data_IF_951787857149
#
_entry.id   IF_951787857149
#
_cell.length_a   1.000
_cell.length_b   1.000
_cell.length_c   1.000
_cell.angle_alpha   90.00
_cell.angle_beta   90.00
_cell.angle_gamma   90.00
#
_symmetry.space_group_name_H-M   'P 1'
#
loop_
_entity.id
_entity.type
_entity.pdbx_description
1 polymer ?
#
# COMPACT_ATOMS: atom_id res chain seq x y z
N UNK A 1 54.57 -5.32 40.55
CA UNK A 1 54.64 -5.69 39.15
C UNK A 1 53.51 -5.81 38.45
N UNK A 2 53.88 -4.71 37.43
CA UNK A 2 53.26 -4.56 36.15
C UNK A 2 51.76 -3.66 36.09
N UNK A 3 51.21 -3.16 34.59
CA UNK A 3 51.99 -2.76 33.75
C UNK A 3 50.25 -1.26 33.20
N UNK A 4 50.92 -0.19 33.14
CA UNK A 4 50.29 0.93 32.75
C UNK A 4 50.56 0.16 31.04
N UNK A 5 49.31 0.60 30.11
CA UNK A 5 49.30 0.79 28.69
C UNK A 5 47.94 0.21 28.11
N UNK A 6 46.94 1.20 27.08
CA UNK A 6 46.75 2.18 26.68
C UNK A 6 46.00 2.03 26.00
N UNK A 7 45.37 3.96 25.41
CA UNK A 7 43.92 4.27 25.02
C UNK A 7 43.66 3.06 23.48
N UNK A 8 42.97 2.59 22.89
CA UNK A 8 43.00 2.46 21.39
C UNK A 8 41.62 2.81 20.95
N UNK A 9 40.73 3.58 20.39
CA UNK A 9 39.22 3.90 19.47
C UNK A 9 39.32 2.51 18.64
N UNK A 10 38.47 2.02 18.72
CA UNK A 10 37.58 1.62 16.72
C UNK A 10 36.13 1.66 17.29
N UNK A 11 35.97 2.80 16.25
CA UNK A 11 34.29 3.33 15.34
C UNK A 11 34.12 1.99 14.87
N UNK A 12 32.92 1.30 15.26
CA UNK A 12 32.47 -0.15 14.77
C UNK A 12 31.25 1.25 13.71
N UNK A 13 31.54 0.94 13.03
CA UNK A 13 30.93 1.71 11.45
C UNK A 13 30.08 0.01 11.47
N UNK A 14 28.67 -0.06 12.02
CA UNK A 14 27.42 -1.21 11.70
C UNK A 14 26.84 -0.94 9.85
N UNK A 15 27.48 -1.25 9.29
CA UNK A 15 26.88 -0.90 7.89
C UNK A 15 25.68 -1.59 7.87
N UNK A 16 24.35 -0.29 7.97
CA UNK A 16 23.40 -0.75 7.38
C UNK A 16 22.79 -2.02 6.38
N UNK A 17 22.72 -3.13 6.47
CA UNK A 17 22.42 -3.86 5.32
C UNK A 17 21.32 -3.51 4.98
N UNK A 18 21.31 -2.89 3.15
CA UNK A 18 19.99 -3.30 2.69
C UNK A 18 18.87 -4.26 2.31
N UNK A 19 17.62 -3.89 3.26
CA UNK A 19 16.65 -4.90 3.42
C UNK A 19 16.54 -5.29 1.97
N UNK A 20 17.07 -6.75 1.98
CA UNK A 20 16.66 -7.42 0.85
C UNK A 20 15.17 -7.64 1.21
N UNK A 21 14.32 -7.32 0.01
CA UNK A 21 12.70 -7.35 -0.42
C UNK A 21 12.66 -8.96 0.09
N UNK A 22 11.53 -9.56 0.47
CA UNK A 22 10.85 -10.75 0.16
C UNK A 22 10.75 -11.09 -1.08
N UNK A 23 11.27 -12.21 -1.19
CA UNK A 23 10.88 -13.26 -2.78
C UNK A 23 9.95 -12.90 -2.95
N UNK A 24 9.59 -12.52 -4.27
CA UNK A 24 7.94 -12.62 -4.97
C UNK A 24 7.31 -13.34 -4.12
N UNK A 25 6.29 -12.94 -3.55
CA UNK A 25 4.72 -13.63 -3.38
C UNK A 25 4.18 -14.40 -5.04
N UNK A 26 4.81 -15.76 -5.19
CA UNK A 26 4.08 -16.37 -6.38
C UNK A 26 2.44 -16.34 -5.61
N UNK A 27 1.28 -15.96 -6.51
CA UNK A 27 0.19 -16.22 -6.05
C UNK A 27 0.22 -17.79 -6.41
N UNK A 28 -0.27 -18.46 -5.88
CA UNK A 28 -0.91 -19.46 -6.20
C UNK A 28 -1.38 -19.85 -7.10
N UNK A 29 -1.44 -20.14 -8.16
CA UNK A 29 -2.10 -20.09 -9.75
C UNK A 29 -2.29 -21.92 -9.58
N UNK A 30 -2.66 -22.60 -8.64
CA UNK A 30 -2.91 -24.18 -8.55
C UNK A 30 -4.44 -23.86 -9.20
N UNK A 31 -4.36 -25.33 -9.79
CA UNK A 31 -5.40 -25.40 -10.84
C UNK A 31 -6.93 -25.82 -10.09
N UNK A 32 -7.01 -26.74 -8.74
CA UNK A 32 -7.45 -26.69 -7.67
C UNK A 32 -8.73 -25.58 -7.33
N UNK A 33 -8.46 -23.77 -7.86
CA UNK A 33 -8.81 -22.75 -7.44
C UNK A 33 -9.55 -22.36 -8.12
N UNK A 34 -9.62 -23.08 -9.88
CA UNK A 34 -10.52 -22.39 -11.37
C UNK A 34 -12.18 -22.91 -11.01
N UNK A 35 -12.05 -24.03 -10.36
CA UNK A 35 -13.21 -24.60 -10.20
C UNK A 35 -13.77 -25.21 -8.50
N UNK A 36 -14.17 -24.13 -7.76
CA UNK A 36 -14.32 -23.98 -6.88
C UNK A 36 -16.01 -24.01 -6.48
N UNK A 37 -16.46 -25.36 -6.42
CA UNK A 37 -18.12 -25.49 -6.70
C UNK A 37 -19.23 -24.28 -5.59
N UNK A 38 -18.14 -23.60 -4.64
CA UNK A 38 -18.52 -22.91 -3.54
C UNK A 38 -19.06 -21.59 -4.34
N UNK A 39 -18.57 -21.00 -5.45
CA UNK A 39 -18.12 -19.77 -6.40
C UNK A 39 -19.25 -19.74 -7.15
N UNK A 40 -20.05 -20.89 -7.16
CA UNK A 40 -21.60 -20.39 -8.14
C UNK A 40 -22.70 -20.06 -7.02
N UNK A 41 -22.80 -19.38 -5.71
CA UNK A 41 -23.27 -19.18 -4.63
C UNK A 41 -23.31 -17.77 -4.88
N UNK A 42 -21.91 -17.28 -4.89
CA UNK A 42 -21.38 -16.09 -4.79
C UNK A 42 -21.72 -15.10 -6.42
N UNK A 43 -23.02 -14.87 -6.40
CA UNK A 43 -23.39 -13.69 -7.48
C UNK A 43 -22.78 -13.70 -8.89
N UNK A 44 -22.19 -12.90 -9.22
CA UNK A 44 -22.01 -12.57 -10.93
C UNK A 44 -19.86 -13.03 -10.76
N UNK A 45 -19.90 -14.69 -11.75
CA UNK A 45 -18.59 -14.99 -11.68
C UNK A 45 -18.05 -14.11 -12.98
N UNK A 46 -16.86 -13.54 -12.36
CA UNK A 46 -16.04 -12.97 -13.62
C UNK A 46 -15.54 -14.13 -14.32
N UNK A 47 -15.35 -14.46 -15.46
CA UNK A 47 -15.25 -15.78 -16.68
C UNK A 47 -14.69 -14.97 -17.86
N UNK A 48 -14.21 -13.83 -18.06
CA UNK A 48 -13.23 -13.28 -18.42
C UNK A 48 -11.82 -13.84 -18.68
N UNK A 49 -11.20 -12.92 -19.63
CA UNK A 49 -9.41 -12.86 -19.28
C UNK A 49 -8.88 -11.74 -18.08
N UNK A 50 -9.88 -11.80 -17.14
CA UNK A 50 -9.31 -11.25 -15.71
C UNK A 50 -9.85 -12.24 -14.75
N UNK A 51 -10.65 -13.35 -14.93
CA UNK A 51 -10.66 -14.30 -14.18
C UNK A 51 -9.32 -15.51 -13.31
N UNK A 52 -8.22 -15.08 -14.51
CA UNK A 52 -7.01 -15.84 -14.25
C UNK A 52 -6.10 -14.57 -13.53
N UNK A 53 -5.65 -14.80 -12.82
CA UNK A 53 -4.27 -13.75 -12.03
C UNK A 53 -2.80 -13.78 -13.16
N UNK A 54 -2.29 -12.83 -13.88
CA UNK A 54 -1.60 -12.97 -14.79
C UNK A 54 -0.33 -12.30 -13.76
N UNK A 55 1.03 -12.49 -14.56
CA UNK A 55 1.92 -12.17 -14.34
C UNK A 55 2.18 -11.06 -13.67
N UNK A 56 2.09 -10.11 -15.36
CA UNK A 56 1.80 -8.95 -15.39
C UNK A 56 0.45 -7.92 -15.73
N UNK A 57 0.07 -7.08 -15.31
CA UNK A 57 -0.65 -6.04 -15.39
C UNK A 57 -0.10 -4.73 -16.55
N UNK A 58 -0.77 -4.21 -17.62
CA UNK A 58 -0.58 -3.20 -18.05
C UNK A 58 -0.68 -1.76 -16.64
N UNK A 59 0.01 -0.52 -16.56
CA UNK A 59 0.14 0.05 -15.85
C UNK A 59 -1.08 1.16 -16.37
N UNK A 60 -2.23 1.86 -15.20
CA UNK A 60 -2.85 2.69 -15.79
C UNK A 60 -2.44 4.25 -16.36
N UNK A 61 -3.15 4.78 -17.09
CA UNK A 61 -2.63 6.34 -17.76
C UNK A 61 -2.64 7.16 -16.54
N UNK A 62 -3.43 7.12 -16.22
CA UNK A 62 -3.96 8.46 -14.73
C UNK A 62 -3.20 8.10 -13.46
N UNK A 63 -3.05 8.68 -12.80
CA UNK A 63 -2.79 9.40 -11.47
C UNK A 63 -3.61 8.55 -10.57
N UNK A 64 -3.33 7.18 -9.60
CA UNK A 64 -4.42 6.62 -8.57
C UNK A 64 -4.54 7.48 -7.56
N UNK A 65 -5.36 7.87 -6.88
CA UNK A 65 -6.19 8.39 -5.40
C UNK A 65 -6.70 7.47 -5.13
N UNK A 66 -6.15 6.90 -3.92
CA UNK A 66 -6.56 6.46 -2.79
C UNK A 66 -7.40 6.31 -1.86
N UNK A 67 -8.63 6.39 -1.66
CA UNK A 67 -9.68 6.92 -1.00
C UNK A 67 -10.01 6.09 -0.11
N UNK A 68 -9.97 6.61 1.23
CA UNK A 68 -9.93 5.58 2.14
C UNK A 68 -11.83 5.77 2.67
N UNK A 69 -12.16 4.55 3.28
CA UNK A 69 -13.40 4.22 3.30
C UNK A 69 -13.42 4.24 4.70
N UNK A 70 -13.44 3.04 5.72
CA UNK A 70 -14.07 3.06 6.95
C UNK A 70 -12.78 3.56 7.89
N UNK A 71 -13.48 4.93 8.59
CA UNK A 71 -13.00 5.49 9.66
C UNK A 71 -12.30 6.30 9.17
N UNK A 72 -11.68 6.96 8.05
CA UNK A 72 -11.32 8.00 7.40
C UNK A 72 -9.96 8.36 8.21
N UNK A 73 -9.49 7.17 7.91
CA UNK A 73 -7.69 7.15 8.47
C UNK A 73 -6.81 6.81 7.18
N UNK A 74 -5.79 7.56 7.15
CA UNK A 74 -4.49 6.95 6.08
C UNK A 74 -3.45 6.08 6.83
N UNK A 75 -3.22 6.59 8.22
CA UNK A 75 -2.06 6.05 9.44
C UNK A 75 -2.86 6.42 10.80
N UNK A 76 -3.05 5.23 11.50
CA UNK A 76 -3.86 4.71 13.05
C UNK A 76 -2.41 4.79 13.83
N UNK A 77 -2.37 5.43 14.71
CA UNK A 77 -1.30 4.88 15.61
C UNK A 77 -1.60 4.69 17.29
N UNK A 78 -1.99 3.62 17.24
CA UNK A 78 -2.78 2.87 18.25
C UNK A 78 -2.16 2.92 20.02
N UNK A 79 -0.83 3.13 19.95
CA UNK A 79 0.13 3.02 21.01
C UNK A 79 1.40 4.40 21.01
N UNK A 80 1.11 5.28 20.84
CA UNK A 80 2.00 6.16 20.14
C UNK A 80 3.17 6.11 19.54
N UNK A 81 4.47 6.60 19.95
CA UNK A 81 5.85 6.57 19.11
C UNK A 81 6.32 4.85 19.36
N UNK A 82 5.64 4.10 20.18
CA UNK A 82 6.00 2.54 20.41
C UNK A 82 5.98 1.62 19.57
N UNK A 83 4.59 1.32 18.86
CA UNK A 83 3.96 0.78 17.73
C UNK A 83 4.24 1.54 16.01
N UNK A 84 4.68 0.81 15.45
CA UNK A 84 4.45 1.29 13.97
C UNK A 84 2.74 1.47 13.81
N UNK A 85 2.45 2.74 12.64
CA UNK A 85 1.47 3.57 12.45
C UNK A 85 0.51 2.14 11.85
N UNK A 86 -0.40 2.29 11.71
CA UNK A 86 -0.57 0.62 10.83
C UNK A 86 -1.45 1.70 9.78
N UNK A 87 -0.94 1.52 8.55
CA UNK A 87 -1.71 1.72 7.39
C UNK A 87 -2.95 1.32 6.83
N UNK A 88 -3.52 2.01 6.45
CA UNK A 88 -4.83 1.99 5.63
C UNK A 88 -4.80 0.96 4.72
N UNK A 89 -3.15 1.73 3.18
CA UNK A 89 -3.20 0.76 2.76
C UNK A 89 -2.04 0.34 2.22
N UNK A 90 -1.74 -0.46 3.25
CA UNK A 90 -0.56 -1.09 3.78
C UNK A 90 -0.26 -2.23 2.63
N UNK A 91 1.08 -1.81 2.01
CA UNK A 91 1.88 -2.43 0.78
C UNK A 91 1.32 -2.03 -0.42
N UNK A 92 0.16 -1.66 -0.36
CA UNK A 92 -0.65 -1.25 -1.57
C UNK A 92 0.03 0.23 -2.56
N UNK A 93 0.31 1.24 -1.78
CA UNK A 93 0.73 2.51 -2.25
C UNK A 93 2.08 2.12 -2.73
N UNK A 94 3.21 1.04 -1.86
CA UNK A 94 4.39 1.04 -1.96
C UNK A 94 4.66 -0.17 -3.36
N UNK A 95 3.36 -1.39 -3.53
CA UNK A 95 3.26 -1.68 -4.76
C UNK A 95 3.28 -1.32 -6.35
N UNK A 96 2.11 -0.15 -5.74
CA UNK A 96 2.22 0.31 -7.46
C UNK A 96 3.15 1.45 -7.46
N UNK A 97 3.53 2.16 -6.50
CA UNK A 97 4.80 3.19 -7.16
C UNK A 97 5.72 2.50 -7.41
N UNK A 98 6.21 1.33 -7.35
CA UNK A 98 7.07 0.52 -7.80
C UNK A 98 7.32 -0.11 -8.78
N UNK A 99 5.49 -0.02 -9.43
CA UNK A 99 5.74 -0.37 -10.53
C UNK A 99 5.42 0.88 -11.85
N UNK A 100 5.95 2.29 -10.96
CA UNK A 100 5.71 3.31 -11.63
C UNK A 100 3.88 4.16 -12.05
N UNK A 101 3.64 3.44 -11.16
CA UNK A 101 2.23 4.26 -10.89
C UNK A 101 2.35 5.54 -9.86
N UNK A 102 1.95 6.90 -10.44
CA UNK A 102 2.15 8.04 -9.35
C UNK A 102 0.45 7.85 -8.90
N UNK A 103 0.60 7.65 -7.33
CA UNK A 103 -0.75 7.37 -6.30
C UNK A 103 -0.60 8.16 -4.86
N UNK A 104 -1.40 8.71 -4.93
CA UNK A 104 -1.90 10.40 -4.14
C UNK A 104 -2.97 9.39 -3.18
N UNK A 105 -2.54 9.23 -1.75
CA UNK A 105 -3.62 8.93 -0.38
C UNK A 105 -4.23 10.41 -0.40
N UNK A 106 -5.81 10.29 -0.02
CA UNK A 106 -6.50 10.68 0.13
C UNK A 106 -7.30 10.64 1.67
N UNK A 107 -6.99 11.60 2.25
CA UNK A 107 -7.91 11.54 3.50
C UNK A 107 -9.29 12.25 3.29
N UNK A 108 -10.41 12.01 4.16
CA UNK A 108 -11.57 12.41 4.26
C UNK A 108 -12.52 11.92 5.67
N UNK A 109 -13.10 12.83 6.47
CA UNK A 109 -13.42 12.60 7.86
C UNK A 109 -13.82 11.35 8.39
N UNK A 110 -13.54 10.95 9.31
CA UNK A 110 -14.04 9.51 10.01
C UNK A 110 -15.72 9.16 9.91
N UNK A 111 -16.39 10.28 10.21
CA UNK A 111 -17.73 9.99 10.37
C UNK A 111 -17.92 11.35 9.53
N UNK A 112 -19.33 11.10 8.98
CA UNK A 112 -20.07 12.16 8.26
C UNK A 112 -21.20 12.07 6.73
N UNK A 113 -21.63 12.96 6.45
CA UNK A 113 -22.27 12.63 5.11
C UNK A 113 -21.62 12.32 4.09
N UNK A 114 -22.15 11.53 2.86
CA UNK A 114 -21.23 11.30 1.95
C UNK A 114 -20.91 12.73 1.41
N UNK A 115 -21.69 13.68 1.10
CA UNK A 115 -21.28 14.81 0.70
C UNK A 115 -20.52 15.24 1.16
N UNK A 116 -20.07 15.55 2.51
CA UNK A 116 -19.25 16.09 3.47
C UNK A 116 -17.84 15.65 2.96
N UNK A 117 -17.91 13.88 3.09
CA UNK A 117 -16.57 13.48 2.54
C UNK A 117 -15.77 13.39 0.92
N UNK A 118 -17.48 13.47 0.06
CA UNK A 118 -16.86 13.73 -1.51
C UNK A 118 -16.33 15.16 -2.14
N UNK A 119 -16.89 16.29 -0.95
CA UNK A 119 -16.20 17.29 -0.74
C UNK A 119 -14.93 17.75 -0.85
N UNK A 120 -14.43 16.93 0.70
CA UNK A 120 -13.41 16.86 1.26
C UNK A 120 -12.21 15.89 0.22
N UNK A 121 -12.83 14.48 -0.35
CA UNK A 121 -12.06 14.38 -1.28
C UNK A 121 -11.90 15.01 -2.55
N UNK A 122 -12.71 16.02 -3.43
CA UNK A 122 -12.05 17.14 -4.47
C UNK A 122 -11.50 17.63 -4.18
N UNK A 123 -11.51 18.52 -2.88
CA UNK A 123 -10.38 19.16 -2.26
C UNK A 123 -9.24 18.68 -2.46
N UNK A 124 -8.61 17.69 -1.91
CA UNK A 124 -8.00 17.13 -1.50
C UNK A 124 -7.14 16.77 -2.88
N UNK A 125 -7.51 15.81 -4.01
CA UNK A 125 -7.50 15.62 -5.20
C UNK A 125 -7.24 17.01 -5.95
N UNK A 126 -7.89 18.14 -5.71
CA UNK A 126 -7.23 19.53 -6.69
C UNK A 126 -5.91 20.02 -5.97
N UNK A 127 -5.84 19.86 -4.89
CA UNK A 127 -4.63 20.69 -4.17
C UNK A 127 -3.26 19.15 -4.77
N UNK A 128 -3.23 18.10 -4.64
CA UNK A 128 -2.44 17.45 -4.74
C UNK A 128 -2.80 16.44 -6.20
N UNK A 129 -3.32 16.47 -6.93
CA UNK A 129 -3.42 15.77 -8.89
C UNK A 129 -2.85 17.09 -9.37
N UNK A 130 -3.21 18.51 -9.71
CA UNK A 130 -2.41 19.43 -9.72
C UNK A 130 -2.98 19.53 -11.19
N UNK A 131 -4.06 19.50 -11.36
CA UNK A 131 -5.18 19.37 -12.93
C UNK A 131 -4.99 17.65 -13.59
N UNK A 132 -4.30 17.38 -13.12
CA UNK A 132 -3.99 15.88 -14.05
C UNK A 132 -5.55 15.32 -14.10
N UNK A 133 -5.31 14.21 -15.21
CA UNK A 133 -6.64 13.00 -15.06
C UNK A 133 -6.32 11.90 -13.98
N UNK A 134 -7.75 11.60 -13.17
CA UNK A 134 -6.96 10.90 -11.72
C UNK A 134 -8.28 9.51 -11.87
N UNK A 135 -7.66 8.22 -11.78
CA UNK A 135 -8.61 7.26 -11.47
C UNK A 135 -8.37 7.15 -9.68
N UNK A 136 -9.78 7.18 -9.05
CA UNK A 136 -10.52 6.87 -7.87
C UNK A 136 -10.74 5.29 -7.52
N UNK A 137 -10.32 4.94 -6.40
CA UNK A 137 -10.32 3.59 -5.48
C UNK A 137 -10.43 3.60 -4.70
#
# INVERSE_FOLDING_TARGET
MIRICARATFRSSIPLTRQKWPAPRFFSSTQWRREDPRLDEFGRRITDEFAEMREKYDTPKHTIILAHGLLGFDELRLAGHFLPGLQYWRGITEALSHNGIEVIVAAVPPSGSIEARAAKLAESIAQKAKGKQVNII
#
